data_IF_364022685570
#
_entry.id   IF_364022685570
#
_cell.length_a   1.000
_cell.length_b   1.000
_cell.length_c   1.000
_cell.angle_alpha   90.00
_cell.angle_beta   90.00
_cell.angle_gamma   90.00
#
_symmetry.space_group_name_H-M   'P 1'
#
loop_
_entity.id
_entity.type
_entity.pdbx_description
1 polymer ?
#
# COMPACT_ATOMS: atom_id res chain seq x y z
N UNK A 1 16.46 28.07 -5.89
CA UNK A 1 16.41 27.68 -4.45
C UNK A 1 15.95 28.30 -3.65
N UNK A 2 14.82 29.58 -3.50
CA UNK A 2 14.30 30.22 -3.29
C UNK A 2 12.59 29.71 -3.02
N UNK A 3 11.56 29.31 -4.21
CA UNK A 3 10.45 28.56 -3.77
C UNK A 3 10.35 27.12 -2.64
N UNK A 4 11.03 26.44 -3.09
CA UNK A 4 11.36 25.42 -2.05
C UNK A 4 11.65 25.77 -1.04
N UNK A 5 12.65 26.62 0.04
CA UNK A 5 13.26 26.79 1.23
C UNK A 5 12.05 27.78 1.66
N UNK A 6 11.47 28.77 0.86
CA UNK A 6 9.94 29.10 1.69
C UNK A 6 8.71 27.84 1.46
N UNK A 7 8.40 27.29 0.78
CA UNK A 7 7.59 26.41 1.16
C UNK A 7 8.11 25.21 2.65
N UNK A 8 9.29 25.04 2.40
CA UNK A 8 9.76 24.58 4.19
C UNK A 8 9.29 25.26 4.97
N UNK A 9 9.91 26.23 4.96
CA UNK A 9 9.98 27.42 6.29
C UNK A 9 8.09 27.52 6.43
N UNK A 10 7.35 27.62 5.62
CA UNK A 10 5.54 27.72 5.63
C UNK A 10 5.40 26.34 6.26
N UNK A 11 5.88 25.02 5.64
CA UNK A 11 5.45 23.83 6.37
C UNK A 11 5.67 24.10 7.95
N UNK A 12 6.81 24.25 7.94
CA UNK A 12 7.28 24.25 9.43
C UNK A 12 6.87 24.45 10.34
N UNK A 13 6.05 26.53 10.07
CA UNK A 13 4.99 27.28 10.92
C UNK A 13 4.02 26.65 10.65
N UNK A 14 3.43 26.15 10.25
CA UNK A 14 1.87 25.65 10.28
C UNK A 14 1.53 24.08 11.03
N UNK A 15 3.16 23.65 10.79
CA UNK A 15 2.86 21.92 11.25
C UNK A 15 1.97 21.74 12.74
N UNK A 16 2.65 22.38 13.75
CA UNK A 16 1.65 22.25 15.20
C UNK A 16 0.91 22.69 15.35
N UNK A 17 -0.12 23.62 13.70
CA UNK A 17 -1.41 23.97 13.81
C UNK A 17 -2.06 22.92 12.88
N UNK A 18 -1.44 22.19 12.54
CA UNK A 18 -2.53 21.28 11.46
C UNK A 18 -2.52 19.68 12.22
N UNK A 19 -3.08 19.18 12.01
CA UNK A 19 -3.61 17.40 12.39
C UNK A 19 -4.26 16.61 11.25
N UNK A 20 -3.35 15.95 10.76
CA UNK A 20 -4.24 14.94 9.56
C UNK A 20 -3.90 13.73 10.08
N UNK A 21 -5.63 13.22 9.38
CA UNK A 21 -5.95 11.85 9.70
C UNK A 21 -5.60 11.18 8.51
N UNK A 22 -4.49 10.18 8.21
CA UNK A 22 -4.21 9.13 6.81
C UNK A 22 -4.31 7.94 7.15
N UNK A 23 -5.34 6.82 6.19
CA UNK A 23 -6.07 5.68 6.09
C UNK A 23 -6.06 6.06 4.67
N UNK A 24 -6.56 4.26 4.51
CA UNK A 24 -7.09 3.29 5.10
C UNK A 24 -6.28 1.47 5.31
N UNK A 25 -5.40 1.54 4.58
CA UNK A 25 -4.09 0.47 4.24
C UNK A 25 -3.10 0.92 4.79
N UNK A 26 -2.11 -0.17 5.22
CA UNK A 26 -0.90 -0.30 5.01
C UNK A 26 -0.60 -1.92 5.02
N UNK A 27 0.68 -1.89 4.34
CA UNK A 27 1.59 -3.12 4.36
C UNK A 27 3.10 -2.63 4.71
N UNK A 28 3.72 -3.82 4.80
CA UNK A 28 5.09 -3.98 5.04
C UNK A 28 5.70 -4.84 3.67
N UNK A 29 6.40 -3.71 2.94
CA UNK A 29 6.95 -3.69 1.55
C UNK A 29 8.20 -3.98 1.61
N UNK A 30 8.47 -4.82 0.82
CA UNK A 30 9.59 -6.14 1.21
C UNK A 30 10.74 -5.84 -0.32
N UNK A 31 11.72 -5.01 -0.24
CA UNK A 31 12.53 -4.95 -1.31
C UNK A 31 13.25 -6.33 -1.59
N UNK A 32 12.87 -6.74 -3.19
CA UNK A 32 13.81 -8.51 -2.76
C UNK A 32 14.52 -7.58 -4.40
N UNK A 33 15.70 -8.48 -3.93
CA UNK A 33 16.51 -8.16 -5.16
C UNK A 33 16.60 -9.32 -6.41
N UNK A 34 16.43 -8.53 -7.43
CA UNK A 34 16.13 -10.03 -8.55
C UNK A 34 17.47 -10.93 -8.42
N UNK A 35 17.10 -12.08 -8.34
CA UNK A 35 18.41 -13.24 -8.89
C UNK A 35 17.84 -13.85 -9.78
N UNK A 36 18.56 -14.00 -10.37
CA UNK A 36 18.38 -14.53 -12.05
C UNK A 36 18.27 -15.73 -11.83
N UNK A 37 19.42 -16.69 -11.23
CA UNK A 37 19.64 -17.67 -10.84
C UNK A 37 18.75 -18.73 -10.35
N UNK A 38 17.78 -17.74 -9.36
CA UNK A 38 17.13 -18.40 -8.28
C UNK A 38 15.78 -18.52 -9.24
N UNK A 39 15.50 -17.50 -9.83
CA UNK A 39 14.27 -17.34 -10.56
C UNK A 39 14.14 -18.38 -11.90
N UNK A 40 15.36 -18.23 -12.30
CA UNK A 40 15.94 -19.63 -13.62
C UNK A 40 15.36 -20.84 -12.84
N UNK A 41 16.00 -21.01 -11.82
CA UNK A 41 15.75 -22.54 -11.16
C UNK A 41 13.96 -23.04 -11.03
N UNK A 42 13.46 -21.56 -11.08
CA UNK A 42 12.09 -22.06 -10.73
C UNK A 42 11.53 -21.67 -12.15
N UNK A 43 11.88 -21.05 -13.41
CA UNK A 43 11.08 -21.38 -15.02
C UNK A 43 11.60 -22.02 -15.36
N UNK A 44 12.63 -23.27 -14.88
CA UNK A 44 13.01 -24.65 -15.39
C UNK A 44 11.82 -25.82 -14.30
N UNK A 45 11.87 -25.49 -13.34
CA UNK A 45 10.62 -26.33 -12.89
C UNK A 45 9.67 -26.06 -13.20
N UNK A 46 8.92 -25.06 -13.14
CA UNK A 46 7.51 -24.71 -13.17
C UNK A 46 7.07 -24.35 -14.26
N UNK A 47 7.64 -23.42 -15.04
CA UNK A 47 7.29 -22.55 -16.29
C UNK A 47 6.29 -23.68 -17.56
N UNK A 48 5.26 -23.57 -17.85
CA UNK A 48 4.51 -23.94 -19.51
C UNK A 48 4.47 -22.73 -20.39
N UNK A 49 4.70 -22.05 -20.17
CA UNK A 49 4.87 -20.57 -20.73
C UNK A 49 4.56 -19.20 -20.29
N UNK A 50 4.63 -18.26 -21.17
CA UNK A 50 4.50 -16.99 -20.48
C UNK A 50 2.95 -16.64 -20.68
N UNK A 51 2.12 -16.30 -19.46
CA UNK A 51 0.46 -16.03 -19.39
C UNK A 51 0.47 -14.82 -18.41
N UNK A 52 -0.63 -14.10 -19.03
CA UNK A 52 -1.17 -12.66 -18.34
C UNK A 52 -1.93 -13.44 -17.10
N UNK A 53 -1.55 -13.32 -15.72
CA UNK A 53 -1.82 -14.14 -14.96
C UNK A 53 -1.96 -12.51 -13.57
N UNK A 54 -2.89 -12.44 -13.35
CA UNK A 54 -2.99 -10.93 -12.28
C UNK A 54 -3.22 -11.72 -10.88
N UNK A 55 -3.74 -13.35 -10.56
CA UNK A 55 -3.75 -13.32 -9.31
C UNK A 55 -3.01 -15.22 -9.57
N UNK A 56 -1.75 -15.27 -8.55
CA UNK A 56 -0.98 -16.44 -8.64
C UNK A 56 -1.23 -17.08 -7.87
N UNK A 57 -2.30 -18.11 -7.86
CA UNK A 57 -2.51 -19.35 -7.17
C UNK A 57 -1.26 -20.40 -6.84
N UNK A 58 0.10 -20.09 -7.52
CA UNK A 58 1.03 -21.75 -7.57
C UNK A 58 2.45 -21.01 -8.08
N UNK A 59 3.18 -21.33 -7.98
CA UNK A 59 4.60 -21.40 -8.54
C UNK A 59 4.31 -21.33 -10.04
N UNK A 60 3.84 -22.33 -10.98
CA UNK A 60 4.01 -22.54 -12.20
C UNK A 60 2.98 -20.57 -12.76
N UNK A 61 1.97 -20.18 -11.99
CA UNK A 61 1.15 -19.49 -12.31
C UNK A 61 2.62 -17.90 -11.79
N UNK A 62 3.11 -18.03 -10.72
CA UNK A 62 4.23 -17.08 -10.42
C UNK A 62 5.02 -17.22 -12.18
N UNK A 63 6.02 -18.47 -12.37
CA UNK A 63 7.03 -18.21 -13.34
C UNK A 63 6.65 -17.88 -14.85
N UNK A 64 5.17 -18.19 -15.04
CA UNK A 64 4.68 -17.70 -16.68
C UNK A 64 4.20 -16.60 -16.43
N UNK A 65 3.78 -15.90 -15.09
CA UNK A 65 3.73 -14.12 -14.66
C UNK A 65 4.95 -13.91 -15.03
N UNK A 66 5.83 -14.32 -14.60
CA UNK A 66 7.18 -12.91 -14.74
C UNK A 66 7.92 -13.43 -16.11
N UNK A 67 7.42 -14.61 -16.68
CA UNK A 67 7.92 -14.55 -18.09
C UNK A 67 7.30 -13.61 -18.83
N UNK A 68 6.12 -13.64 -18.92
CA UNK A 68 4.79 -12.54 -19.73
C UNK A 68 5.52 -11.25 -19.45
N UNK A 69 5.81 -10.35 -17.80
CA UNK A 69 5.43 -9.59 -17.52
C UNK A 69 7.13 -9.17 -17.73
N UNK A 70 7.82 -9.45 -17.37
CA UNK A 70 9.40 -8.73 -17.73
C UNK A 70 9.55 -8.61 -18.67
N UNK A 71 9.35 -8.38 -19.88
CA UNK A 71 9.63 -8.05 -21.22
C UNK A 71 8.65 -7.00 -21.17
N UNK A 72 7.69 -6.96 -20.71
CA UNK A 72 6.15 -5.64 -21.10
C UNK A 72 6.44 -4.57 -19.61
N UNK A 73 7.28 -4.83 -18.90
CA UNK A 73 8.15 -3.71 -17.93
C UNK A 73 7.65 -3.89 -16.54
N UNK A 74 7.04 -4.64 -16.00
CA UNK A 74 6.91 -4.79 -14.60
C UNK A 74 5.16 -4.62 -14.63
N UNK A 75 4.56 -4.42 -13.08
CA UNK A 75 3.33 -5.12 -13.03
C UNK A 75 2.84 -5.32 -11.51
N UNK A 76 1.84 -5.14 -11.06
CA UNK A 76 1.09 -5.73 -9.54
C UNK A 76 0.36 -6.76 -9.92
N UNK A 77 0.30 -7.53 -8.90
CA UNK A 77 -0.50 -8.84 -8.73
C UNK A 77 -1.00 -9.29 -7.55
N UNK A 78 -1.51 -10.43 -7.16
CA UNK A 78 -1.77 -10.93 -5.77
C UNK A 78 -1.48 -12.20 -6.11
N UNK A 79 -0.83 -12.50 -4.83
CA UNK A 79 -0.70 -14.03 -4.32
C UNK A 79 -1.04 -14.51 -3.61
N UNK A 80 -0.99 -16.04 -3.49
CA UNK A 80 -1.51 -16.79 -2.54
C UNK A 80 0.02 -16.89 -1.22
N UNK A 81 -0.43 -17.51 -0.06
CA UNK A 81 0.03 -17.79 1.10
C UNK A 81 1.59 -18.51 0.67
N UNK A 82 1.57 -19.57 -0.54
CA UNK A 82 2.74 -20.46 -0.60
C UNK A 82 3.60 -20.10 -1.36
N UNK A 83 3.18 -19.25 -2.34
CA UNK A 83 3.76 -18.50 -3.04
C UNK A 83 5.10 -17.52 -2.81
N UNK A 84 4.23 -16.29 -1.30
CA UNK A 84 4.58 -15.88 -1.09
C UNK A 84 5.89 -16.33 0.01
N UNK A 85 5.48 -17.31 0.76
CA UNK A 85 6.61 -18.16 1.97
C UNK A 85 7.62 -18.93 1.07
N UNK A 86 7.55 -19.40 -0.37
CA UNK A 86 8.65 -19.66 -0.72
C UNK A 86 9.62 -18.44 -2.12
N UNK A 87 8.64 -17.51 -2.09
CA UNK A 87 9.79 -16.24 -2.24
C UNK A 87 10.80 -15.76 -1.05
N UNK A 88 9.95 -15.81 0.45
CA UNK A 88 10.42 -15.22 1.48
C UNK A 88 11.83 -15.96 1.70
N UNK A 89 11.41 -17.37 1.33
CA UNK A 89 12.61 -18.47 1.67
C UNK A 89 13.53 -18.60 0.86
N UNK A 90 13.59 -18.31 -0.43
CA UNK A 90 14.65 -18.40 -1.19
C UNK A 90 14.80 -17.00 -2.21
N UNK A 91 14.55 -16.10 -1.57
CA UNK A 91 15.09 -14.83 -2.11
C UNK A 91 15.48 -13.83 -1.38
N UNK A 92 16.53 -13.41 -1.63
CA UNK A 92 17.58 -12.08 -0.32
C UNK A 92 16.65 -10.77 -0.49
N UNK A 93 15.66 -10.53 0.94
CA UNK A 93 15.47 -9.30 1.30
C UNK A 93 16.53 -8.41 1.60
N UNK A 94 16.16 -7.17 0.39
CA UNK A 94 17.51 -5.96 0.44
C UNK A 94 17.01 -4.83 1.63
N UNK A 95 16.23 -4.74 1.77
CA UNK A 95 15.49 -3.82 2.62
C UNK A 95 13.68 -3.57 2.40
N UNK A 96 13.33 -2.87 4.31
CA UNK A 96 11.90 -3.21 4.29
C UNK A 96 11.41 -1.55 4.12
N UNK A 97 10.06 -1.64 3.93
CA UNK A 97 9.18 -0.09 3.63
C UNK A 97 8.06 0.27 4.10
N UNK A 98 7.46 1.06 4.61
CA UNK A 98 6.25 1.20 4.56
C UNK A 98 5.58 1.36 3.08
N UNK A 99 4.47 0.21 2.78
CA UNK A 99 3.79 0.60 2.31
C UNK A 99 2.06 1.29 2.18
N UNK A 100 1.35 1.42 1.79
CA UNK A 100 0.05 1.89 1.96
C UNK A 100 0.38 3.37 1.66
N UNK A 101 -0.70 4.07 0.81
CA UNK A 101 -0.40 5.32 0.86
C UNK A 101 -1.08 6.42 1.86
N UNK A 102 -1.76 6.13 2.52
CA UNK A 102 -2.00 6.54 3.83
C UNK A 102 -0.68 6.42 4.82
N UNK A 103 -0.41 5.29 4.76
CA UNK A 103 0.79 5.25 6.04
C UNK A 103 1.87 6.09 5.56
N UNK A 104 2.15 5.92 4.22
CA UNK A 104 3.70 6.78 3.36
C UNK A 104 3.05 8.36 3.46
N UNK A 105 2.07 8.74 3.67
CA UNK A 105 1.55 9.87 3.68
C UNK A 105 2.09 10.54 4.90
N UNK A 106 1.21 10.05 6.23
CA UNK A 106 1.72 10.17 7.53
C UNK A 106 2.93 9.94 7.55
N UNK A 107 4.18 8.98 7.10
CA UNK A 107 5.63 9.20 7.24
C UNK A 107 5.81 10.59 6.56
N UNK A 108 5.55 11.05 5.81
CA UNK A 108 5.89 12.52 5.26
C UNK A 108 6.03 13.04 6.12
N UNK A 109 4.60 13.77 6.18
CA UNK A 109 4.22 14.66 7.22
C UNK A 109 4.74 14.61 8.65
N UNK A 110 4.89 13.23 9.02
CA UNK A 110 5.99 13.19 10.51
C UNK A 110 7.14 13.80 10.41
N UNK A 111 7.67 13.53 9.21
CA UNK A 111 9.17 14.13 8.96
C UNK A 111 9.16 15.54 8.40
N UNK A 112 7.85 16.09 8.17
CA UNK A 112 8.01 17.47 8.14
C UNK A 112 7.49 18.28 9.75
N UNK A 113 7.08 17.58 10.58
CA UNK A 113 6.74 18.07 11.98
C UNK A 113 5.11 18.04 12.11
N UNK A 114 4.46 17.48 11.23
CA UNK A 114 3.01 17.77 11.00
C UNK A 114 2.51 16.39 11.68
N UNK A 115 1.32 16.78 12.67
CA UNK A 115 0.74 16.03 13.36
C UNK A 115 -0.21 14.69 12.84
N UNK A 116 0.33 13.81 12.97
CA UNK A 116 -0.44 12.95 11.75
C UNK A 116 -1.03 11.74 12.75
N UNK A 117 -2.53 11.07 12.50
CA UNK A 117 -2.80 9.59 12.98
C UNK A 117 -2.77 8.87 11.90
N UNK A 118 -2.54 7.98 12.13
CA UNK A 118 -2.50 6.71 11.14
C UNK A 118 -3.48 5.79 11.25
N UNK A 119 -4.21 4.93 10.66
CA UNK A 119 -4.88 3.87 10.87
C UNK A 119 -4.13 2.81 10.07
N UNK A 120 -3.64 1.16 10.62
CA UNK A 120 -2.75 0.78 10.33
C UNK A 120 -3.96 -1.09 9.75
N UNK A 121 -3.78 -1.36 8.78
CA UNK A 121 -4.31 -2.78 8.39
C UNK A 121 -3.51 -3.76 8.53
N UNK A 122 -2.13 -3.41 8.13
CA UNK A 122 -1.23 -4.51 8.58
C UNK A 122 0.07 -3.77 9.05
N UNK A 123 0.81 -4.39 9.75
CA UNK A 123 1.55 -4.01 10.25
C UNK A 123 3.08 -5.07 11.04
N UNK A 124 4.11 -5.30 11.46
CA UNK A 124 4.96 -5.58 11.88
C UNK A 124 6.29 -5.16 12.77
N UNK A 125 7.24 -5.61 13.18
CA UNK A 125 8.14 -5.18 13.88
C UNK A 125 9.07 -3.64 13.43
N UNK A 126 8.87 -4.30 12.48
CA UNK A 126 9.59 -3.07 11.50
C UNK A 126 9.08 -2.18 11.34
N UNK A 127 7.77 -1.77 11.63
CA UNK A 127 7.26 -0.26 11.54
C UNK A 127 7.54 0.29 12.64
N UNK A 128 8.32 0.00 13.99
CA UNK A 128 9.33 0.75 14.87
C UNK A 128 9.88 1.23 14.58
N UNK A 129 10.50 1.38 13.68
CA UNK A 129 11.30 2.01 13.23
C UNK A 129 11.32 3.09 12.16
N UNK A 130 10.19 2.31 10.89
CA UNK A 130 9.96 2.82 9.68
C UNK A 130 8.69 4.02 9.98
N UNK A 131 8.04 4.50 10.99
CA UNK A 131 7.11 5.30 11.57
C UNK A 131 7.65 5.94 12.47
N UNK A 132 9.17 5.73 12.83
CA UNK A 132 9.88 6.40 13.90
C UNK A 132 9.74 8.37 13.94
N UNK A 133 8.88 8.81 13.61
CA UNK A 133 8.10 10.03 13.83
C UNK A 133 7.63 10.60 14.99
N UNK A 134 7.93 11.67 16.20
CA UNK A 134 7.56 11.62 16.95
C UNK A 134 6.32 12.49 16.88
N UNK A 135 5.81 13.08 16.04
CA UNK A 135 4.60 13.62 15.79
C UNK A 135 3.35 12.88 15.24
N UNK A 136 3.89 11.25 14.97
CA UNK A 136 2.95 10.55 14.03
C UNK A 136 2.23 9.83 15.40
N UNK A 137 1.10 9.04 15.41
CA UNK A 137 0.31 8.48 16.48
C UNK A 137 -0.50 7.32 15.41
N UNK A 138 -0.91 6.30 16.15
CA UNK A 138 -1.86 5.18 15.38
C UNK A 138 -2.66 5.15 16.53
N UNK A 139 -4.07 5.11 15.93
CA UNK A 139 -5.18 4.93 16.32
C UNK A 139 -5.29 3.22 16.95
N UNK A 140 -5.74 3.36 18.07
CA UNK A 140 -6.07 2.19 18.59
C UNK A 140 -7.33 2.41 20.08
N UNK A 141 -8.01 1.59 19.91
CA UNK A 141 -9.06 1.40 21.02
C UNK A 141 -9.63 2.55 21.52
N UNK A 142 -9.49 3.75 21.19
CA UNK A 142 -10.25 4.92 20.98
C UNK A 142 -8.94 6.15 21.56
N UNK A 143 -7.67 5.41 21.60
CA UNK A 143 -6.41 6.60 21.52
C UNK A 143 -5.72 6.31 20.54
N UNK A 144 -4.79 7.85 20.67
CA UNK A 144 -3.72 8.10 19.89
C UNK A 144 -2.53 7.61 20.05
N UNK A 145 -1.70 6.13 19.61
CA UNK A 145 -0.54 5.99 20.70
C UNK A 145 0.60 5.89 19.75
N UNK A 146 1.58 6.42 20.41
CA UNK A 146 2.93 6.50 19.34
C UNK A 146 3.29 4.83 19.07
N UNK A 147 3.81 4.88 18.03
CA UNK A 147 3.78 3.64 17.04
C UNK A 147 4.58 2.38 18.15
N UNK A 148 5.40 2.58 18.47
CA UNK A 148 6.02 1.62 19.37
C UNK A 148 5.31 1.38 20.59
N UNK A 149 4.73 1.89 21.45
CA UNK A 149 3.32 1.54 22.07
C UNK A 149 2.41 0.65 21.54
N UNK A 150 2.02 1.33 20.16
CA UNK A 150 1.06 0.19 19.42
C UNK A 150 1.59 -0.75 19.30
N UNK A 151 2.56 -1.14 18.99
CA UNK A 151 3.15 -2.65 18.22
C UNK A 151 3.37 -3.29 19.30
N UNK A 152 3.75 -2.60 20.80
CA UNK A 152 3.75 -3.73 22.07
C UNK A 152 2.12 -3.88 22.40
N UNK A 153 1.12 -3.18 22.21
CA UNK A 153 -0.44 -3.31 22.59
C UNK A 153 -1.05 -4.28 21.74
N UNK A 154 -0.47 -4.54 20.48
CA UNK A 154 -1.28 -4.71 19.56
C UNK A 154 -0.53 -6.66 18.80
N UNK A 155 -1.15 -7.60 18.43
CA UNK A 155 -0.47 -8.65 18.07
C UNK A 155 -0.63 -8.31 16.54
N UNK A 156 0.63 -8.92 15.90
CA UNK A 156 1.27 -8.43 14.46
C UNK A 156 0.13 -8.88 13.63
N UNK A 157 0.13 -8.25 12.69
CA UNK A 157 -1.13 -8.61 11.27
C UNK A 157 0.14 -8.49 10.07
N UNK A 158 0.80 -9.02 9.64
CA UNK A 158 1.72 -9.50 8.66
C UNK A 158 1.09 -9.45 6.88
N UNK A 159 1.14 -8.34 6.10
CA UNK A 159 0.21 -8.39 4.85
C UNK A 159 1.65 -8.01 3.97
N UNK A 160 3.12 -8.88 3.55
CA UNK A 160 3.83 -8.18 2.35
C UNK A 160 3.52 -8.03 1.52
N UNK A 161 4.06 -6.91 0.89
CA UNK A 161 4.45 -6.61 -0.59
C UNK A 161 5.70 -7.07 -1.14
N UNK A 162 6.33 -7.96 -2.21
CA UNK A 162 7.44 -8.22 -2.44
C UNK A 162 7.18 -7.51 -3.41
N UNK A 163 8.36 -6.60 -3.33
CA UNK A 163 8.96 -5.84 -4.53
C UNK A 163 10.21 -6.36 -5.25
N UNK A 164 10.30 -6.78 -6.70
CA UNK A 164 11.21 -7.55 -7.30
C UNK A 164 11.55 -6.71 -8.30
N UNK A 165 12.54 -5.83 -7.65
CA UNK A 165 13.53 -5.09 -8.58
C UNK A 165 14.43 -5.55 -9.43
N UNK A 166 14.26 -5.52 -10.71
CA UNK A 166 14.75 -5.92 -11.94
C UNK A 166 15.72 -4.70 -12.88
N UNK A 167 16.79 -4.79 -13.07
CA UNK A 167 17.45 -3.67 -13.86
C UNK A 167 17.32 -4.35 -15.35
N UNK A 168 17.84 -2.83 -16.30
CA UNK A 168 17.73 -3.17 -18.18
C UNK A 168 18.34 -4.44 -18.29
N UNK A 169 17.81 -5.22 -19.19
CA UNK A 169 18.74 -6.72 -19.14
C UNK A 169 18.48 -7.77 -18.70
N UNK A 170 17.53 -7.58 -17.71
CA UNK A 170 17.22 -8.80 -16.70
C UNK A 170 16.66 -9.62 -17.71
N UNK A 171 17.24 -11.34 -17.69
CA UNK A 171 16.38 -12.11 -18.31
C UNK A 171 15.82 -13.51 -17.74
N UNK A 172 15.15 -13.94 -18.17
CA UNK A 172 14.90 -15.48 -18.27
C UNK A 172 15.19 -16.16 -19.46
N UNK A 173 15.12 -17.43 -19.44
CA UNK A 173 14.66 -18.12 -20.66
C UNK A 173 13.73 -19.29 -20.34
N UNK A 174 12.99 -20.00 -21.58
CA UNK A 174 12.47 -20.61 -21.70
C UNK A 174 12.37 -21.31 -22.54
N UNK A 175 11.98 -22.69 -22.90
CA UNK A 175 12.60 -23.47 -24.30
C UNK A 175 14.09 -22.82 -24.90
N UNK A 176 13.64 -22.28 -26.01
CA UNK A 176 14.70 -21.55 -27.37
C UNK A 176 14.37 -20.08 -26.64
N UNK A 177 13.31 -19.67 -26.36
CA UNK A 177 13.14 -18.04 -25.90
C UNK A 177 14.21 -17.61 -24.65
N UNK A 178 14.61 -16.13 -25.18
CA UNK A 178 14.65 -15.00 -23.99
C UNK A 178 13.78 -14.20 -23.60
N UNK A 179 13.42 -13.68 -22.52
CA UNK A 179 12.02 -12.81 -22.29
C UNK A 179 13.12 -11.97 -21.15
N UNK A 180 13.42 -10.79 -22.09
CA UNK A 180 14.26 -9.49 -21.29
C UNK A 180 13.43 -8.18 -20.74
N UNK A 181 13.89 -7.92 -20.00
CA UNK A 181 13.19 -6.62 -19.58
C UNK A 181 14.13 -5.70 -20.06
N UNK A 182 13.11 -4.51 -20.81
CA UNK A 182 13.81 -3.31 -22.17
C UNK A 182 14.09 -2.37 -21.07
N UNK A 183 13.62 -2.15 -19.85
CA UNK A 183 14.20 -1.05 -18.98
C UNK A 183 14.19 -1.71 -17.66
N UNK A 184 14.57 -0.81 -16.24
CA UNK A 184 14.75 -1.50 -15.12
C UNK A 184 13.17 -0.67 -14.49
N UNK A 185 12.72 -1.87 -13.73
CA UNK A 185 11.36 -1.59 -13.22
C UNK A 185 11.53 -2.86 -12.17
N UNK A 186 10.10 -2.64 -11.53
CA UNK A 186 9.97 -3.65 -10.78
C UNK A 186 8.58 -4.49 -10.86
N UNK A 187 8.50 -5.32 -10.32
CA UNK A 187 7.41 -6.28 -9.93
C UNK A 187 6.68 -6.42 -8.85
N UNK A 188 5.46 -6.14 -8.33
CA UNK A 188 4.75 -6.23 -6.90
C UNK A 188 4.23 -7.00 -6.71
N UNK A 189 4.76 -8.38 -6.10
CA UNK A 189 3.80 -9.52 -5.51
C UNK A 189 3.37 -9.76 -4.01
N UNK A 190 1.75 -9.29 -3.92
CA UNK A 190 1.03 -8.57 -3.17
C UNK A 190 0.10 -9.94 -2.48
N UNK A 191 0.83 -10.24 -1.03
CA UNK A 191 -0.23 -11.36 -0.66
C UNK A 191 -0.52 -10.64 0.78
N UNK A 192 -1.94 -10.14 -0.01
CA UNK A 192 -2.70 -8.98 0.99
C UNK A 192 -3.76 -9.11 1.42
N UNK A 193 -4.33 -10.18 2.04
CA UNK A 193 -5.55 -10.54 2.52
C UNK A 193 -6.64 -9.12 3.57
N UNK A 194 -5.71 -8.92 3.85
CA UNK A 194 -6.40 -7.57 5.04
C UNK A 194 -6.74 -6.51 4.36
N UNK A 195 -5.54 -6.07 3.30
CA UNK A 195 -5.93 -4.47 2.24
C UNK A 195 -7.21 -5.47 1.42
N UNK A 196 -7.30 -5.88 0.71
CA UNK A 196 -8.22 -6.28 0.35
C UNK A 196 -9.61 -6.59 0.80
N UNK A 197 -9.49 -6.64 2.02
CA UNK A 197 -11.18 -6.69 2.87
C UNK A 197 -11.49 -5.70 3.38
N UNK A 198 -10.33 -4.33 3.49
CA UNK A 198 -10.64 -2.99 3.43
C UNK A 198 -11.60 -2.98 4.87
N UNK A 199 -10.88 -3.68 6.28
CA UNK A 199 -11.31 -3.40 7.51
C UNK A 199 -11.14 -1.90 8.42
N UNK A 200 -12.55 -1.11 7.96
CA UNK A 200 -12.61 -0.25 9.05
C UNK A 200 -12.85 0.19 10.11
N UNK A 201 -12.04 0.46 11.00
CA UNK A 201 -12.05 1.53 12.21
C UNK A 201 -13.15 2.61 12.24
N UNK A 202 -14.26 2.10 12.89
CA UNK A 202 -15.22 3.53 12.94
C UNK A 202 -14.45 4.61 14.09
N UNK A 203 -13.98 3.71 15.30
CA UNK A 203 -13.66 4.70 16.12
C UNK A 203 -12.67 5.66 15.44
N UNK A 204 -11.77 4.94 14.69
CA UNK A 204 -10.47 5.93 14.01
C UNK A 204 -11.38 7.43 13.56
N UNK A 205 -12.17 7.30 12.38
CA UNK A 205 -12.85 8.56 12.00
C UNK A 205 -13.46 9.16 13.47
N UNK A 206 -14.08 8.72 14.28
CA UNK A 206 -14.71 9.21 15.34
C UNK A 206 -13.93 9.93 15.81
N UNK A 207 -12.59 9.71 16.25
CA UNK A 207 -11.40 9.98 16.98
C UNK A 207 -10.82 11.38 16.24
N UNK A 208 -11.02 11.07 14.69
CA UNK A 208 -10.34 12.04 13.95
C UNK A 208 -11.16 13.24 14.03
N UNK A 209 -12.66 13.05 13.42
CA UNK A 209 -13.55 14.16 13.90
C UNK A 209 -13.66 15.09 15.52
N UNK A 210 -13.47 13.93 16.30
CA UNK A 210 -13.51 14.79 17.28
C UNK A 210 -12.21 15.67 18.15
N UNK A 211 -11.06 14.98 17.50
CA UNK A 211 -9.82 16.19 17.17
C UNK A 211 -9.42 17.05 16.32
N UNK A 212 -10.74 17.35 15.72
CA UNK A 212 -10.66 18.23 14.71
C UNK A 212 -9.74 18.01 13.16
N UNK A 213 -9.44 16.93 13.08
CA UNK A 213 -8.87 16.84 11.82
C UNK A 213 -9.10 18.03 10.64
N UNK A 214 -7.58 18.58 10.38
CA UNK A 214 -7.50 19.33 9.18
C UNK A 214 -7.49 18.63 7.89
N UNK A 215 -7.27 17.54 7.88
CA UNK A 215 -7.46 16.65 6.82
C UNK A 215 -7.78 15.64 6.92
N UNK A 216 -8.13 14.72 5.93
CA UNK A 216 -8.44 13.43 5.97
C UNK A 216 -8.26 12.44 4.53
N UNK A 217 -7.03 11.90 4.62
CA UNK A 217 -6.68 10.95 3.41
C UNK A 217 -7.45 9.34 3.50
N UNK A 218 -7.86 9.33 2.81
CA UNK A 218 -8.39 8.00 2.27
C UNK A 218 -8.04 6.98 1.26
N UNK A 219 -7.67 6.26 1.14
CA UNK A 219 -6.79 5.31 0.13
C UNK A 219 -6.94 4.20 0.28
N UNK A 220 -6.73 2.93 -0.51
CA UNK A 220 -6.15 1.76 -0.45
C UNK A 220 -7.49 1.07 -0.86
N UNK A 221 -8.67 2.06 -1.12
CA UNK A 221 -10.21 0.71 -1.38
C UNK A 221 -10.07 0.80 -2.90
N UNK A 222 -8.69 0.80 -3.81
CA UNK A 222 -8.67 0.20 -5.33
C UNK A 222 -8.16 -1.68 -4.76
N UNK A 223 -7.47 -1.49 -4.20
CA UNK A 223 -7.07 -3.04 -3.62
C UNK A 223 -8.56 -4.00 -3.54
N UNK A 224 -9.49 -3.88 -3.14
CA UNK A 224 -10.67 -4.21 -3.28
C UNK A 224 -10.78 -5.45 -4.01
N UNK A 225 -10.88 -6.61 -4.26
CA UNK A 225 -11.19 -8.01 -5.28
C UNK A 225 -12.61 -8.25 -5.46
N UNK A 226 -13.38 -7.87 -4.42
CA UNK A 226 -14.77 -8.49 -4.66
C UNK A 226 -15.66 -7.56 -5.13
N UNK A 227 -16.51 -7.63 -5.56
CA UNK A 227 -17.41 -6.30 -6.11
C UNK A 227 -18.63 -5.91 -4.62
N UNK A 228 -19.18 -6.82 -4.59
CA UNK A 228 -19.67 -6.83 -3.43
C UNK A 228 -19.39 -6.04 -2.13
N UNK A 229 -17.99 -6.18 -1.84
CA UNK A 229 -17.32 -5.60 -0.72
C UNK A 229 -17.17 -4.42 -1.11
N UNK A 230 -16.27 -4.26 -2.14
CA UNK A 230 -16.56 -2.83 -2.56
C UNK A 230 -17.14 -1.85 -2.50
N UNK A 231 -18.71 -2.43 -3.16
CA UNK A 231 -19.70 -1.48 -3.17
C UNK A 231 -20.42 -1.34 -1.34
N UNK A 232 -19.83 -2.18 -1.20
CA UNK A 232 -20.40 -2.15 0.84
C UNK A 232 -19.35 -1.24 1.62
N UNK A 233 -18.14 -0.99 0.85
CA UNK A 233 -17.10 -0.17 1.93
C UNK A 233 -17.14 1.06 1.31
N UNK A 234 -17.29 1.31 0.22
CA UNK A 234 -18.23 2.86 -0.56
C UNK A 234 -19.12 3.17 0.21
N UNK A 235 -20.23 2.60 0.18
CA UNK A 235 -21.40 3.31 1.39
C UNK A 235 -21.10 3.76 2.76
N UNK A 236 -19.75 2.19 3.19
CA UNK A 236 -19.66 3.05 4.38
C UNK A 236 -18.96 4.13 4.90
N UNK A 237 -17.62 3.89 3.78
CA UNK A 237 -16.96 5.34 4.04
C UNK A 237 -17.40 6.47 3.44
N UNK A 238 -18.28 6.33 2.74
CA UNK A 238 -19.64 7.62 2.68
C UNK A 238 -20.07 7.64 3.88
N UNK A 239 -21.08 7.04 4.91
CA UNK A 239 -21.02 7.61 5.90
C UNK A 239 -20.42 8.23 7.01
N UNK A 240 -19.28 7.20 6.93
CA UNK A 240 -17.61 7.77 8.08
C UNK A 240 -17.27 8.95 7.48
N UNK A 241 -17.72 9.39 6.29
CA UNK A 241 -17.46 10.68 5.58
C UNK A 241 -18.22 12.30 6.72
N UNK A 242 -19.46 11.19 6.76
CA UNK A 242 -20.95 12.71 7.46
C UNK A 242 -20.42 12.90 8.73
N UNK A 243 -20.66 14.08 8.94
CA UNK A 243 -19.76 14.71 10.04
C UNK A 243 -18.61 15.10 10.70
N UNK A 244 -18.15 15.48 9.27
CA UNK A 244 -16.38 16.20 9.32
C UNK A 244 -17.24 17.70 9.23
N UNK A 245 -15.98 18.10 9.96
CA UNK A 245 -16.01 20.14 9.43
C UNK A 245 -16.24 20.15 8.31
N UNK A 246 -16.84 21.27 7.47
CA UNK A 246 -16.94 22.05 6.43
C UNK A 246 -15.06 22.50 5.81
N UNK A 247 -14.54 22.48 7.37
CA UNK A 247 -13.10 23.13 7.33
C UNK A 247 -12.27 21.89 7.02
N UNK A 248 -12.69 21.11 7.20
CA UNK A 248 -11.49 19.16 7.23
C UNK A 248 -11.32 19.39 5.36
N UNK A 249 -10.45 18.85 4.79
CA UNK A 249 -10.01 18.85 3.75
C UNK A 249 -10.05 17.45 3.75
N UNK A 250 -11.19 17.01 2.75
CA UNK A 250 -10.61 15.10 2.43
C UNK A 250 -10.70 14.76 1.08
N UNK A 251 -9.00 14.21 1.17
CA UNK A 251 -8.38 13.79 0.28
C UNK A 251 -8.96 12.20 -0.26
N UNK A 252 -9.57 11.67 -1.64
CA UNK A 252 -9.38 10.45 -1.51
C UNK A 252 -8.62 10.37 -2.81
N UNK A 253 -8.11 9.36 -2.51
CA UNK A 253 -6.79 8.77 -3.55
C UNK A 253 -7.38 7.24 -4.29
N UNK A 254 -7.32 7.21 -5.31
CA UNK A 254 -8.10 6.96 -6.51
C UNK A 254 -7.13 6.06 -7.54
N UNK A 255 -6.81 4.79 -6.91
CA UNK A 255 -5.40 3.96 -7.79
C UNK A 255 -6.05 3.44 -8.47
N UNK A 256 -5.40 2.41 -9.30
CA UNK A 256 -5.76 1.51 -10.28
C UNK A 256 -6.41 0.54 -9.31
N UNK A 257 -8.07 0.32 -9.96
CA UNK A 257 -8.90 -0.83 -9.78
C UNK A 257 -9.05 -2.12 -10.23
N UNK A 258 -8.54 -3.26 -9.45
CA UNK A 258 -8.93 -4.29 -10.58
C UNK A 258 -10.24 -5.00 -10.90
N UNK A 259 -11.31 -4.24 -10.26
CA UNK A 259 -12.89 -4.58 -10.37
C UNK A 259 -12.79 -3.33 -12.03
N UNK A 260 -13.63 -4.08 -13.04
CA UNK A 260 -13.57 -3.49 -13.82
C UNK A 260 -14.46 -2.20 -13.96
N UNK A 261 -15.17 -1.80 -13.27
CA UNK A 261 -16.21 -0.60 -12.36
C UNK A 261 -15.81 -0.09 -11.69
N UNK A 262 -14.74 -0.10 -11.06
CA UNK A 262 -14.35 0.04 -9.61
C UNK A 262 -14.70 1.59 -9.90
N UNK A 263 -13.85 2.32 -10.63
CA UNK A 263 -13.87 4.02 -10.86
C UNK A 263 -15.21 4.30 -11.09
N UNK A 264 -16.13 3.97 -11.88
CA UNK A 264 -17.11 4.13 -11.92
C UNK A 264 -18.19 4.63 -10.74
N UNK A 265 -18.40 3.45 -9.89
CA UNK A 265 -18.88 2.85 -8.04
C UNK A 265 -17.83 4.23 -6.91
N UNK A 266 -16.41 4.20 -7.42
CA UNK A 266 -15.68 5.10 -6.59
C UNK A 266 -16.23 6.59 -6.77
N UNK A 267 -16.57 7.47 -7.89
CA UNK A 267 -16.51 8.78 -8.23
C UNK A 267 -18.63 8.63 -7.55
N UNK A 268 -19.01 7.91 -8.00
CA UNK A 268 -20.30 7.82 -7.57
C UNK A 268 -21.02 8.06 -6.09
N UNK A 269 -20.07 7.07 -4.85
CA UNK A 269 -19.97 7.54 -3.47
C UNK A 269 -19.52 8.30 -3.24
N UNK A 270 -18.00 8.32 -3.53
CA UNK A 270 -17.34 9.76 -3.01
C UNK A 270 -16.77 10.85 -3.26
N UNK A 271 -17.15 11.31 -4.75
CA UNK A 271 -16.70 12.15 -5.55
C UNK A 271 -17.76 13.38 -4.70
N UNK A 272 -18.98 13.61 -4.29
CA UNK A 272 -19.41 14.28 -3.83
C UNK A 272 -19.02 14.64 -2.46
N UNK A 273 -18.64 13.59 -1.90
CA UNK A 273 -18.01 13.74 -0.17
C UNK A 273 -16.78 14.18 -0.13
N UNK A 274 -15.73 14.59 -1.24
CA UNK A 274 -14.04 15.17 -1.22
C UNK A 274 -13.94 15.78 -1.54
N UNK A 275 -13.02 16.99 -1.05
CA UNK A 275 -12.13 18.05 -2.29
C UNK A 275 -11.52 17.84 -3.13
N UNK A 276 -10.83 16.42 -2.82
CA UNK A 276 -9.78 16.09 -4.06
C UNK A 276 -10.00 14.81 -4.11
N UNK A 277 -9.95 14.23 -5.50
CA UNK A 277 -10.20 12.71 -5.63
C UNK A 277 -8.67 12.91 -6.56
N UNK A 278 -7.83 12.32 -6.78
CA UNK A 278 -6.25 11.78 -7.39
C UNK A 278 -6.02 10.39 -7.04
#
# INVERSE_FOLDING_TARGET
MGVYQNAIEYFKRVADSRYVAAGLTSNVDLLVRWDTGVIQKWVDQYATGPRNISNVENMTDLVDMLLFRLPEGGTECFICEEVARTIESSLKMASYGVGGTGAQAACALGSFGVRSLVHLTSFGPQFADLLNYPPLSVYSNGKALPVRQFLRENSERYAPHFILQFHKGAALKFQDQSYTAPVANKIILSWDVLNSELPLDHGYFEYAKKNHATALLISGVSGIQQEENLDAKLKEIARLLEGFSQETMVYCECGPFFLKDGYGKYFKELGGKSDIIA
#
